data_IF_229077645351
#
_entry.id   IF_229077645351
#
_cell.length_a   1.000
_cell.length_b   1.000
_cell.length_c   1.000
_cell.angle_alpha   90.00
_cell.angle_beta   90.00
_cell.angle_gamma   90.00
#
_symmetry.space_group_name_H-M   'P 1'
#
loop_
_entity.id
_entity.type
_entity.pdbx_description
1 polymer ?
#
# COMPACT_ATOMS: atom_id res chain seq x y z
N UNK A 1 37.37 1.95 8.43
CA UNK A 1 37.37 2.70 7.48
C UNK A 1 37.00 2.16 6.44
N UNK A 2 35.87 2.08 5.55
CA UNK A 2 35.45 3.55 5.74
C UNK A 2 33.64 3.18 5.22
N UNK A 3 33.00 3.78 5.98
CA UNK A 3 30.96 3.93 5.51
C UNK A 3 30.66 3.97 4.14
N UNK A 4 30.75 3.70 3.57
CA UNK A 4 29.63 4.19 2.40
C UNK A 4 28.04 4.17 2.66
N UNK A 5 27.80 5.36 3.85
CA UNK A 5 26.23 5.99 3.98
C UNK A 5 25.68 5.91 2.56
N UNK A 6 25.01 4.73 1.80
CA UNK A 6 23.86 5.46 0.57
C UNK A 6 23.25 6.68 1.20
N UNK A 7 23.42 7.15 0.64
CA UNK A 7 22.69 8.88 0.28
C UNK A 7 20.95 8.30 0.13
N UNK A 8 20.54 8.86 0.74
CA UNK A 8 19.27 9.03 1.16
C UNK A 8 18.90 9.57 0.04
N UNK A 9 18.80 9.69 -1.11
CA UNK A 9 17.83 10.04 -2.42
C UNK A 9 16.21 10.60 -2.14
N UNK A 10 16.02 11.64 -1.68
CA UNK A 10 14.53 12.20 -1.54
C UNK A 10 13.94 12.30 -2.30
N UNK A 11 12.97 11.02 -3.09
CA UNK A 11 12.43 10.87 -4.37
C UNK A 11 11.34 12.05 -4.45
N UNK A 12 10.89 12.77 -3.99
CA UNK A 12 10.46 14.04 -4.53
C UNK A 12 9.02 13.81 -4.83
N UNK A 13 8.70 12.74 -4.25
CA UNK A 13 7.17 12.06 -5.02
C UNK A 13 6.20 12.59 -4.15
N UNK A 14 5.29 13.16 -4.93
CA UNK A 14 4.35 13.86 -4.08
C UNK A 14 2.76 12.43 -4.73
N UNK A 15 2.18 12.12 -3.46
CA UNK A 15 0.73 11.37 -4.30
C UNK A 15 0.07 11.67 -3.35
N UNK A 16 -1.02 12.24 -4.10
CA UNK A 16 -2.03 13.17 -3.59
C UNK A 16 -3.46 12.39 -4.02
N UNK A 17 -4.37 11.93 -3.90
CA UNK A 17 -5.87 11.46 -3.71
C UNK A 17 -6.39 12.91 -3.54
N UNK A 18 -7.34 13.49 -4.68
CA UNK A 18 -8.42 13.64 -4.43
C UNK A 18 -9.75 13.30 -4.18
N UNK A 19 -10.14 13.93 -2.71
CA UNK A 19 -11.62 13.61 -2.11
C UNK A 19 -12.37 14.48 -3.32
N UNK A 20 -12.95 13.17 -3.96
CA UNK A 20 -14.39 14.31 -4.65
C UNK A 20 -15.58 13.66 -4.26
N UNK A 21 -16.29 14.00 -3.83
CA UNK A 21 -17.45 13.87 -2.82
C UNK A 21 -18.36 13.90 -4.19
N UNK A 22 -17.94 14.05 -5.62
CA UNK A 22 -18.83 14.55 -6.85
C UNK A 22 -18.62 13.39 -7.52
N UNK A 23 -17.21 12.95 -8.01
CA UNK A 23 -17.06 11.94 -8.59
C UNK A 23 -16.85 10.01 -8.33
N UNK A 24 -17.58 9.54 -9.16
CA UNK A 24 -17.64 8.11 -9.01
C UNK A 24 -16.61 7.53 -9.30
N UNK A 25 -15.45 7.83 -9.28
CA UNK A 25 -13.97 6.92 -9.40
C UNK A 25 -13.42 8.15 -8.56
N UNK A 26 -11.98 7.58 -7.41
CA UNK A 26 -11.31 8.09 -6.87
C UNK A 26 -9.79 8.47 -8.13
N UNK A 27 -9.79 9.80 -8.16
CA UNK A 27 -8.50 10.25 -8.42
C UNK A 27 -7.58 10.74 -7.84
N UNK A 28 -6.36 10.21 -8.07
CA UNK A 28 -4.92 10.61 -7.63
C UNK A 28 -4.15 11.16 -8.12
N UNK A 29 -3.83 12.47 -7.93
CA UNK A 29 -2.68 13.40 -8.63
C UNK A 29 -1.45 12.99 -8.24
N UNK A 30 -0.20 12.06 -9.22
CA UNK A 30 0.99 12.17 -8.70
C UNK A 30 1.57 13.66 -9.72
N UNK A 31 1.86 14.33 -8.86
CA UNK A 31 3.39 15.11 -8.94
C UNK A 31 4.83 14.61 -8.65
N UNK A 32 6.14 14.85 -9.34
CA UNK A 32 7.49 14.25 -9.69
C UNK A 32 7.63 15.46 -9.92
N UNK A 33 9.23 15.65 -8.99
CA UNK A 33 10.19 16.93 -9.13
C UNK A 33 11.02 16.55 -10.33
N UNK A 34 11.37 15.56 -10.43
CA UNK A 34 12.32 14.73 -11.22
C UNK A 34 11.72 14.28 -13.00
N UNK A 35 12.69 13.78 -13.65
CA UNK A 35 11.71 12.69 -14.48
C UNK A 35 11.28 11.68 -14.04
N UNK A 36 9.78 11.46 -14.28
CA UNK A 36 8.78 10.31 -14.17
C UNK A 36 9.09 9.31 -14.42
N UNK A 37 9.09 8.03 -14.05
CA UNK A 37 9.24 6.79 -14.83
C UNK A 37 8.12 6.39 -15.60
N UNK A 38 8.62 5.55 -16.31
CA UNK A 38 7.52 4.78 -17.38
C UNK A 38 6.73 4.88 -16.59
N UNK A 39 5.09 5.19 -17.21
CA UNK A 39 4.02 4.68 -17.15
C UNK A 39 3.40 3.63 -16.86
N UNK A 40 4.03 2.58 -17.87
CA UNK A 40 4.07 1.33 -17.42
C UNK A 40 4.35 0.72 -15.82
N UNK A 41 5.58 1.22 -15.39
CA UNK A 41 6.18 0.85 -14.70
C UNK A 41 4.73 1.74 -13.13
N UNK A 42 4.52 2.67 -13.26
CA UNK A 42 3.43 3.68 -12.45
C UNK A 42 2.60 2.22 -12.32
N UNK A 43 1.63 1.96 -13.67
CA UNK A 43 0.71 1.43 -13.85
C UNK A 43 0.46 0.08 -13.05
N UNK A 44 1.90 -1.02 -13.34
CA UNK A 44 2.56 -2.12 -12.57
C UNK A 44 1.94 -1.81 -11.11
N UNK A 45 2.58 -0.61 -10.61
CA UNK A 45 3.26 -0.34 -9.01
C UNK A 45 1.79 -0.25 -8.38
N UNK A 46 0.42 0.66 -8.71
CA UNK A 46 -0.75 0.60 -8.63
C UNK A 46 -1.86 -0.67 -8.21
N UNK A 47 -1.39 -1.64 -9.61
CA UNK A 47 -1.83 -3.09 -9.69
C UNK A 47 -1.18 -4.05 -8.27
N UNK A 48 -0.15 -3.68 -8.11
CA UNK A 48 0.31 -4.10 -6.87
C UNK A 48 0.02 -4.09 -5.81
N UNK A 49 0.01 -2.80 -5.22
CA UNK A 49 -1.02 -2.31 -4.33
C UNK A 49 -2.66 -2.53 -4.92
N UNK A 50 -2.87 -3.49 -5.27
CA UNK A 50 -4.16 -3.49 -5.39
C UNK A 50 -5.11 -2.31 -6.16
N UNK A 51 -4.70 -0.99 -7.14
CA UNK A 51 -5.53 -0.40 -7.52
C UNK A 51 -5.93 -1.01 -8.93
N UNK A 52 -6.76 -0.49 -9.86
CA UNK A 52 -6.94 -0.90 -11.06
C UNK A 52 -7.16 0.30 -12.08
N UNK A 53 -6.13 1.09 -12.62
CA UNK A 53 -5.87 2.07 -13.46
C UNK A 53 -7.67 2.08 -14.83
N UNK A 54 -8.01 3.47 -14.39
CA UNK A 54 -9.16 3.18 -15.16
C UNK A 54 -8.96 4.30 -16.64
N UNK A 55 -8.10 5.29 -16.00
CA UNK A 55 -8.13 6.50 -16.90
C UNK A 55 -6.44 7.30 -16.26
N UNK A 56 -5.85 7.48 -17.34
CA UNK A 56 -4.85 8.48 -17.07
C UNK A 56 -4.68 9.93 -18.54
N UNK A 57 -4.41 11.05 -17.42
CA UNK A 57 -4.03 12.15 -18.26
C UNK A 57 -2.91 12.87 -17.53
N UNK A 58 -2.65 13.81 -18.86
CA UNK A 58 -1.16 14.52 -18.36
C UNK A 58 -1.80 16.33 -18.42
N UNK A 59 -1.30 16.80 -17.50
CA UNK A 59 -2.00 17.87 -16.89
C UNK A 59 -1.01 18.85 -17.20
N UNK A 60 -0.82 20.07 -17.40
CA UNK A 60 -0.31 21.10 -17.18
C UNK A 60 0.02 21.51 -16.10
N UNK A 61 1.51 21.35 -15.11
CA UNK A 61 1.81 22.25 -13.86
C UNK A 61 1.53 23.88 -13.88
N UNK A 62 0.83 24.07 -13.90
CA UNK A 62 -0.01 25.54 -13.50
C UNK A 62 0.24 26.55 -15.04
N UNK A 63 0.20 27.34 -14.49
CA UNK A 63 0.14 28.44 -16.12
C UNK A 63 1.72 28.70 -16.90
N UNK A 64 2.81 28.71 -15.47
CA UNK A 64 4.07 28.96 -16.21
C UNK A 64 4.82 28.08 -16.28
N UNK A 65 4.86 26.80 -16.04
CA UNK A 65 5.73 25.56 -16.08
C UNK A 65 5.67 24.54 -16.94
N UNK A 66 6.83 24.29 -17.67
CA UNK A 66 7.28 23.05 -18.60
C UNK A 66 7.16 21.63 -17.96
N UNK A 67 6.67 22.02 -16.68
CA UNK A 67 6.17 20.65 -15.79
C UNK A 67 4.65 20.06 -16.22
N UNK A 68 4.69 18.55 -16.19
CA UNK A 68 3.40 17.84 -16.21
C UNK A 68 3.24 17.34 -15.02
N UNK A 69 1.32 16.76 -14.78
CA UNK A 69 1.21 16.15 -13.59
C UNK A 69 0.43 15.26 -14.07
N UNK A 70 1.12 13.50 -13.63
CA UNK A 70 0.13 12.83 -13.94
C UNK A 70 -0.94 12.85 -13.40
N UNK A 71 -2.51 12.90 -13.71
CA UNK A 71 -3.56 12.43 -13.19
C UNK A 71 -3.97 10.72 -13.20
N UNK A 72 -4.38 10.28 -12.36
CA UNK A 72 -5.02 8.74 -12.51
C UNK A 72 -6.44 8.42 -11.75
N UNK A 73 -7.09 8.20 -12.69
CA UNK A 73 -8.03 7.72 -12.48
C UNK A 73 -8.35 6.32 -11.56
N UNK A 74 -9.18 5.64 -10.80
CA UNK A 74 -8.80 3.89 -10.76
C UNK A 74 -10.21 3.99 -10.41
N UNK A 75 -10.47 2.45 -10.69
CA UNK A 75 -12.32 1.61 -10.27
C UNK A 75 -11.78 0.97 -9.26
N UNK A 76 -13.39 1.42 -8.59
CA UNK A 76 -13.14 0.79 -7.04
C UNK A 76 -13.85 -0.68 -7.09
N UNK A 77 -14.18 -1.15 -8.56
CA UNK A 77 -15.24 -2.21 -8.21
C UNK A 77 -15.16 -3.64 -7.61
N UNK A 78 -13.66 -3.98 -7.26
CA UNK A 78 -13.44 -5.22 -6.64
C UNK A 78 -12.80 -4.79 -5.17
N UNK A 79 -12.58 -2.86 -4.80
CA UNK A 79 -12.29 -2.84 -3.65
C UNK A 79 -13.23 -1.97 -2.54
N UNK A 80 -13.43 -2.42 -1.25
CA UNK A 80 -14.03 -1.70 -0.39
C UNK A 80 -13.51 -0.38 -0.34
N UNK A 81 -13.62 0.44 -0.52
CA UNK A 81 -13.08 1.64 -0.95
C UNK A 81 -13.48 2.53 0.16
N UNK A 82 -13.14 3.02 1.41
CA UNK A 82 -13.41 3.74 2.86
C UNK A 82 -12.92 5.04 2.43
N UNK A 83 -13.15 5.59 3.19
CA UNK A 83 -12.15 7.43 3.69
C UNK A 83 -10.79 6.80 4.11
N UNK A 84 -10.27 5.90 4.69
CA UNK A 84 -9.35 5.41 5.53
C UNK A 84 -7.85 5.22 4.32
N UNK A 85 -8.89 4.83 3.24
CA UNK A 85 -8.12 4.10 1.88
C UNK A 85 -6.94 5.33 1.17
N UNK A 86 -7.29 6.24 0.96
CA UNK A 86 -6.63 6.85 -0.11
C UNK A 86 -5.36 7.35 0.73
N UNK A 87 -5.15 7.26 1.95
CA UNK A 87 -4.57 7.25 3.33
C UNK A 87 -3.05 6.60 3.40
N UNK A 88 -3.92 5.44 3.59
CA UNK A 88 -3.34 4.15 3.55
C UNK A 88 -2.22 4.06 2.05
N UNK A 89 -3.10 4.10 1.14
CA UNK A 89 -2.48 3.93 -0.28
C UNK A 89 -1.32 5.18 -0.41
N UNK A 90 -1.71 6.09 0.13
CA UNK A 90 -0.45 6.79 -0.10
C UNK A 90 0.79 6.53 0.45
N UNK A 91 0.66 6.48 2.28
CA UNK A 91 1.33 5.75 2.83
C UNK A 91 2.36 4.50 1.97
N UNK A 92 2.07 3.45 2.08
CA UNK A 92 2.18 2.28 1.52
C UNK A 92 3.38 3.15 -0.26
N UNK A 93 2.72 3.70 -0.98
CA UNK A 93 2.94 4.37 -2.30
C UNK A 93 4.46 5.21 -1.83
N UNK A 94 4.43 6.29 -0.98
CA UNK A 94 5.78 6.99 -0.37
C UNK A 94 7.09 6.39 0.40
N UNK A 95 6.16 4.75 1.06
CA UNK A 95 7.32 3.82 1.45
C UNK A 95 7.99 2.66 0.24
N UNK A 96 6.81 2.64 -0.77
CA UNK A 96 7.60 2.05 -1.61
C UNK A 96 8.74 2.69 -2.36
N UNK A 97 8.24 4.55 -2.70
CA UNK A 97 9.47 5.12 -3.37
C UNK A 97 10.65 5.47 -3.04
N UNK A 98 10.66 5.33 -1.72
CA UNK A 98 11.50 5.74 -0.48
C UNK A 98 12.60 3.90 -0.36
N UNK A 99 12.04 3.00 -0.94
CA UNK A 99 12.46 1.63 -0.82
C UNK A 99 11.85 0.70 0.80
N UNK A 100 11.52 1.30 1.26
CA UNK A 100 11.24 0.94 2.37
C UNK A 100 10.02 -0.20 2.67
N UNK A 101 8.85 -0.23 1.49
CA UNK A 101 7.69 -1.19 1.01
C UNK A 101 8.68 -2.36 0.07
N UNK A 102 8.51 -3.69 0.09
CA UNK A 102 9.08 -4.31 -1.12
C UNK A 102 7.12 -4.24 -1.31
N UNK A 103 7.23 -4.12 -2.73
CA UNK A 103 5.69 -4.12 -3.35
C UNK A 103 5.55 -5.53 -3.66
N UNK A 104 4.63 -6.43 -3.50
CA UNK A 104 4.49 -7.67 -3.47
C UNK A 104 2.95 -8.19 -3.52
N UNK A 105 2.55 -9.09 -4.00
CA UNK A 105 0.93 -9.93 -3.38
C UNK A 105 0.31 -9.42 -2.54
N UNK A 106 1.14 -9.31 -1.19
CA UNK A 106 0.63 -9.31 -0.01
C UNK A 106 -0.18 -7.51 0.26
N UNK A 107 0.77 -6.40 -0.72
CA UNK A 107 0.51 -5.10 -0.70
C UNK A 107 -0.49 -4.94 -0.99
N UNK A 108 -1.64 -6.22 -1.74
CA UNK A 108 -2.89 -5.54 -2.24
C UNK A 108 -3.97 -5.67 -1.45
N UNK A 109 -3.57 -6.23 0.20
CA UNK A 109 -4.04 -6.39 1.54
C UNK A 109 -4.48 -4.71 1.94
N UNK A 110 -3.60 -4.02 1.50
CA UNK A 110 -3.62 -2.52 1.98
C UNK A 110 -5.05 -1.85 1.50
N UNK A 111 -5.77 -2.17 0.70
CA UNK A 111 -6.73 -1.38 -0.20
C UNK A 111 -8.24 -2.83 0.33
N UNK A 112 -7.81 -4.46 0.11
CA UNK A 112 -8.66 -5.40 0.54
C UNK A 112 -9.07 -4.96 1.47
N UNK A 113 -8.13 -5.15 2.38
CA UNK A 113 -8.74 -5.18 4.20
C UNK A 113 -8.26 -3.82 4.83
N UNK A 114 -8.13 -2.70 4.24
CA UNK A 114 -8.52 -1.70 4.50
C UNK A 114 -7.01 -1.72 5.87
N UNK A 115 -6.37 -1.94 5.38
CA UNK A 115 -4.82 -2.29 6.69
C UNK A 115 -3.41 -1.14 6.66
N UNK A 116 -2.87 -0.93 7.38
CA UNK A 116 -1.48 -0.21 7.07
C UNK A 116 -0.46 -1.09 5.76
N UNK A 117 0.86 -0.53 5.59
CA UNK A 117 1.52 -1.15 4.52
C UNK A 117 2.51 -2.05 5.81
N UNK A 118 2.61 -1.90 7.24
CA UNK A 118 3.52 -2.11 8.37
C UNK A 118 2.45 -3.57 9.01
N UNK A 119 1.31 -3.90 8.76
CA UNK A 119 0.41 -4.97 8.40
C UNK A 119 0.44 -5.88 7.33
N UNK A 120 0.54 -4.93 6.27
CA UNK A 120 1.05 -6.19 5.07
C UNK A 120 1.68 -6.98 5.18
N UNK A 121 3.22 -6.36 5.71
CA UNK A 121 4.71 -6.64 5.84
C UNK A 121 4.57 -7.31 7.25
N UNK A 122 3.89 -7.31 8.40
CA UNK A 122 3.97 -8.38 9.40
C UNK A 122 3.08 -9.50 9.00
N UNK A 123 1.61 -9.98 7.84
CA UNK A 123 1.27 -10.36 6.88
C UNK A 123 2.11 -11.45 6.55
N UNK A 124 3.17 -10.45 5.49
CA UNK A 124 4.03 -11.54 5.05
C UNK A 124 5.06 -11.97 5.69
N UNK A 125 5.33 -11.71 6.60
CA UNK A 125 6.09 -12.10 7.51
C UNK A 125 6.27 -13.34 7.92
N UNK A 126 4.54 -13.29 8.53
CA UNK A 126 4.07 -14.51 8.47
C UNK A 126 3.81 -15.24 8.10
N UNK A 127 3.08 -15.38 6.46
CA UNK A 127 3.29 -16.36 5.76
C UNK A 127 4.31 -17.09 5.12
N UNK A 128 5.38 -16.37 5.16
CA UNK A 128 6.71 -16.86 5.10
C UNK A 128 7.82 -17.36 6.27
N UNK A 129 7.41 -17.57 7.62
CA UNK A 129 7.78 -18.38 8.52
C UNK A 129 6.87 -19.42 8.46
N UNK A 130 5.69 -19.30 8.35
CA UNK A 130 4.72 -20.49 7.98
C UNK A 130 5.03 -21.59 6.46
N UNK A 131 5.75 -20.67 5.69
CA UNK A 131 6.13 -21.62 5.21
C UNK A 131 7.17 -22.21 4.91
N UNK A 132 8.24 -21.79 6.28
CA UNK A 132 9.23 -22.81 6.29
C UNK A 132 9.35 -23.25 7.46
N UNK A 133 8.30 -23.68 8.49
CA UNK A 133 7.61 -24.34 9.20
C UNK A 133 6.51 -25.83 8.62
N UNK A 134 6.76 -25.68 7.52
CA UNK A 134 6.11 -26.98 6.45
C UNK A 134 4.57 -26.81 6.03
N UNK A 135 4.17 -25.16 5.82
CA UNK A 135 2.90 -24.85 4.69
C UNK A 135 3.08 -25.38 3.90
N UNK A 136 2.28 -26.49 3.24
CA UNK A 136 2.18 -26.64 1.96
C UNK A 136 1.48 -26.07 0.84
N UNK A 137 1.61 -24.70 0.98
CA UNK A 137 0.72 -23.79 0.05
C UNK A 137 1.70 -23.12 -0.13
N UNK A 138 1.69 -22.58 -1.75
CA UNK A 138 2.19 -21.54 -2.24
C UNK A 138 1.76 -20.10 -2.06
N UNK A 139 3.21 -18.75 -2.04
CA UNK A 139 2.65 -17.59 -1.43
C UNK A 139 1.40 -16.76 -2.47
N UNK A 140 1.33 -17.39 -3.62
CA UNK A 140 -0.40 -16.65 -4.54
C UNK A 140 -1.28 -17.70 -4.05
N UNK A 141 -1.21 -19.20 -3.52
CA UNK A 141 -2.53 -19.43 -2.96
C UNK A 141 -2.79 -18.65 -1.61
N UNK A 142 -1.78 -18.65 -0.62
CA UNK A 142 -1.52 -18.32 0.47
C UNK A 142 -2.52 -16.16 0.28
N UNK A 143 -1.51 -15.21 -0.37
CA UNK A 143 -2.56 -14.38 -0.84
C UNK A 143 -3.73 -14.33 -1.20
N UNK A 144 -3.84 -15.29 -2.06
CA UNK A 144 -5.78 -15.35 -2.80
C UNK A 144 -6.79 -16.05 -1.65
N UNK A 145 -5.46 -16.88 -1.07
CA UNK A 145 -7.60 -16.71 0.14
C UNK A 145 -6.99 -15.76 1.36
N UNK A 146 -6.38 -15.00 1.54
CA UNK A 146 -5.94 -13.82 2.13
C UNK A 146 -7.33 -12.62 1.93
N UNK A 147 -6.77 -12.23 0.62
CA UNK A 147 -7.76 -11.53 0.01
C UNK A 147 -9.35 -11.68 -0.17
N UNK A 148 -9.63 -12.85 0.24
CA UNK A 148 -10.64 -13.52 0.35
C UNK A 148 -11.53 -13.50 1.07
N UNK A 149 -10.42 -13.35 2.50
CA UNK A 149 -10.77 -13.31 4.09
C UNK A 149 -10.26 -11.94 4.41
N UNK A 150 -10.64 -10.56 4.27
CA UNK A 150 -10.21 -9.73 4.78
C UNK A 150 -10.46 -9.25 6.36
N UNK A 151 -11.95 -9.78 7.00
CA UNK A 151 -12.06 -9.90 8.10
C UNK A 151 -10.96 -10.69 8.72
N UNK A 152 -10.62 -11.49 8.27
CA UNK A 152 -9.89 -12.69 9.17
C UNK A 152 -8.23 -11.96 9.04
N UNK A 153 -7.70 -11.04 8.18
CA UNK A 153 -7.06 -10.41 8.07
C UNK A 153 -7.05 -8.97 9.04
N UNK A 154 -7.81 -8.29 9.07
CA UNK A 154 -8.04 -7.26 10.19
C UNK A 154 -8.16 -7.91 11.98
N UNK A 155 -8.52 -8.94 11.88
CA UNK A 155 -8.23 -9.53 13.14
C UNK A 155 -7.43 -10.28 13.44
N UNK A 156 -6.52 -10.86 12.52
CA UNK A 156 -5.09 -11.11 13.16
C UNK A 156 -4.54 -10.69 13.05
N UNK A 157 -4.45 -9.09 12.36
CA UNK A 157 -3.56 -7.78 12.95
C UNK A 157 -4.00 -7.16 14.30
N UNK A 158 -5.51 -7.11 14.94
CA UNK A 158 -5.61 -6.67 15.96
C UNK A 158 -5.46 -7.35 17.15
N UNK A 159 -5.46 -9.05 16.70
CA UNK A 159 -4.82 -9.54 17.90
C UNK A 159 -3.49 -9.62 17.98
N UNK A 160 -2.70 -9.23 16.71
CA UNK A 160 -1.06 -9.10 16.96
C UNK A 160 -0.61 -7.93 18.12
N UNK A 161 -1.33 -6.68 17.18
CA UNK A 161 -1.28 -5.13 18.00
C UNK A 161 -1.60 -5.21 20.02
N UNK A 162 -2.68 -6.50 19.69
CA UNK A 162 -3.08 -6.33 21.64
C UNK A 162 -2.15 -7.28 22.13
N UNK A 163 -1.70 -8.13 21.87
CA UNK A 163 -0.72 -9.08 22.12
C UNK A 163 0.86 -8.56 22.49
N UNK A 164 1.16 -7.81 21.59
CA UNK A 164 2.44 -6.81 21.77
C UNK A 164 2.32 -5.47 21.21
N UNK A 165 1.95 -5.05 22.16
CA UNK A 165 1.57 -3.69 22.30
C UNK A 165 2.32 -3.60 23.77
N UNK A 166 3.54 -2.77 23.94
CA UNK A 166 4.64 -2.67 24.77
C UNK A 166 3.93 -1.78 25.82
N UNK A 167 2.79 -0.97 25.81
CA UNK A 167 2.18 -0.29 26.69
C UNK A 167 1.42 -0.91 27.97
N UNK A 168 1.09 -2.39 27.11
CA UNK A 168 0.11 -3.71 27.43
C UNK A 168 1.16 -4.07 28.86
N UNK A 169 0.72 -4.62 29.98
CA UNK A 169 1.28 -5.08 30.96
C UNK A 169 0.47 -6.38 31.43
N UNK A 170 -0.62 -6.22 30.82
CA UNK A 170 -1.43 -7.87 30.73
C UNK A 170 -1.92 -7.97 29.68
N UNK A 171 -1.23 -8.81 29.34
CA UNK A 171 -1.19 -9.68 27.60
C UNK A 171 -2.08 -10.50 27.34
N UNK A 172 -2.73 -11.04 28.48
CA UNK A 172 -3.63 -12.50 28.93
C UNK A 172 -4.99 -12.10 28.70
N UNK A 173 -5.11 -10.60 29.59
CA UNK A 173 -6.51 -10.79 29.26
C UNK A 173 -7.52 -10.12 28.12
N UNK A 174 -6.23 -8.95 27.04
CA UNK A 174 -7.04 -8.41 26.16
C UNK A 174 -7.84 -9.71 24.91
N UNK A 175 -6.99 -10.93 25.21
CA UNK A 175 -7.31 -11.96 23.66
C UNK A 175 -8.34 -13.04 23.95
N UNK A 176 -9.47 -12.51 25.40
CA UNK A 176 -10.47 -13.55 25.96
C UNK A 176 -11.62 -12.64 25.84
N UNK A 177 -11.73 -12.10 24.81
CA UNK A 177 -13.24 -11.46 25.02
C UNK A 177 -13.51 -11.31 23.33
#
# INVERSE_FOLDING_TARGET
MSGAGAVREDSGVRLRFIDTADQQMPVAILEWQRRAPLLADLVALFADLGLRVANHELLPSGEDSDAFVHRFGFSTDEIDWSAATPNLLRAAFEAAASGDLEVDGFTRLIASASIPFTDAVLIRAAARYLGQVGLELSEPTVVSILLRHSDFVRGFCALFHARFDPDVTDRDRLTAA
#
